data_IF_075028275126
#
_entry.id   IF_075028275126
#
_cell.length_a   1.000
_cell.length_b   1.000
_cell.length_c   1.000
_cell.angle_alpha   90.00
_cell.angle_beta   90.00
_cell.angle_gamma   90.00
#
_symmetry.space_group_name_H-M   'P 1'
#
loop_
_entity.id
_entity.type
_entity.pdbx_description
1 polymer ?
#
# COMPACT_ATOMS: atom_id res chain seq x y z
N UNK A 1 14.92 -42.76 -16.80
CA UNK A 1 14.50 -41.32 -15.47
C UNK A 1 14.01 -39.93 -15.90
N UNK A 2 13.00 -39.92 -15.59
CA UNK A 2 12.49 -38.69 -15.97
C UNK A 2 11.89 -37.99 -14.69
N UNK A 3 12.92 -36.63 -14.54
CA UNK A 3 12.47 -35.59 -13.48
C UNK A 3 11.03 -35.03 -13.47
N UNK A 4 10.64 -35.55 -13.01
CA UNK A 4 9.10 -34.78 -12.67
C UNK A 4 9.17 -33.32 -12.29
N UNK A 5 9.43 -32.47 -12.77
CA UNK A 5 9.21 -30.68 -12.80
C UNK A 5 7.28 -30.05 -12.66
N UNK A 6 7.91 -30.72 -11.13
CA UNK A 6 6.52 -30.28 -10.35
C UNK A 6 6.37 -28.78 -10.60
N UNK A 7 5.11 -28.52 -11.50
CA UNK A 7 4.48 -26.66 -11.91
C UNK A 7 4.25 -26.78 -10.20
N UNK A 8 5.09 -25.47 -9.60
CA UNK A 8 4.59 -24.70 -8.42
C UNK A 8 3.52 -24.06 -8.84
N UNK A 9 2.26 -24.04 -8.14
CA UNK A 9 1.11 -23.55 -8.47
C UNK A 9 1.30 -22.37 -7.92
N UNK A 10 0.98 -20.67 -8.14
CA UNK A 10 0.64 -19.58 -7.47
C UNK A 10 0.51 -19.53 -6.34
N UNK A 11 1.37 -19.76 -5.74
CA UNK A 11 0.81 -19.33 -3.97
C UNK A 11 -0.39 -18.42 -3.85
N UNK A 12 -2.08 -18.99 -3.71
CA UNK A 12 -2.93 -18.20 -3.61
C UNK A 12 -2.01 -16.82 -2.54
N UNK A 13 -2.29 -15.21 -2.61
CA UNK A 13 -2.01 -13.99 -2.17
C UNK A 13 -2.99 -14.22 -1.15
N UNK A 14 -4.03 -14.42 -0.75
CA UNK A 14 -4.75 -14.62 0.04
C UNK A 14 -4.36 -15.39 1.57
N UNK A 15 -4.51 -14.97 2.97
CA UNK A 15 -4.43 -14.89 3.72
C UNK A 15 -4.81 -16.40 4.46
N UNK A 16 -6.05 -16.33 4.07
CA UNK A 16 -6.78 -17.43 4.32
C UNK A 16 -6.13 -18.70 3.94
N UNK A 17 -5.18 -18.98 2.83
CA UNK A 17 -4.73 -19.82 2.06
C UNK A 17 -3.53 -20.99 2.94
N UNK A 18 -3.30 -20.41 4.38
CA UNK A 18 -2.13 -20.43 5.01
C UNK A 18 -2.90 -21.47 6.05
N UNK A 19 -4.46 -21.17 6.43
CA UNK A 19 -5.25 -21.38 7.77
C UNK A 19 -5.49 -23.41 7.83
N UNK A 20 -5.34 -24.16 5.91
CA UNK A 20 -5.55 -25.62 6.81
C UNK A 20 -3.96 -26.00 6.63
N UNK A 21 -3.29 -25.27 6.39
CA UNK A 21 -1.66 -25.70 6.53
C UNK A 21 -1.50 -25.22 8.42
N UNK A 22 -2.01 -24.32 8.46
CA UNK A 22 -2.17 -24.20 9.86
C UNK A 22 -2.94 -24.97 10.67
N UNK A 23 -4.00 -25.08 10.52
CA UNK A 23 -5.23 -26.15 11.75
C UNK A 23 -4.01 -27.89 11.57
N UNK A 24 -3.15 -27.93 10.05
CA UNK A 24 -2.99 -29.35 10.21
C UNK A 24 -1.45 -29.31 10.96
N UNK A 25 -0.73 -28.27 11.23
CA UNK A 25 0.84 -28.30 11.91
C UNK A 25 0.41 -27.74 13.10
N UNK A 26 -0.06 -27.43 13.68
CA UNK A 26 -0.61 -26.82 15.42
C UNK A 26 -1.73 -27.55 15.82
N UNK A 27 -2.50 -28.31 15.35
CA UNK A 27 -3.20 -29.28 15.76
C UNK A 27 -4.67 -28.54 15.99
N UNK A 28 -5.12 -27.47 16.12
CA UNK A 28 -6.12 -26.39 16.61
C UNK A 28 -6.68 -26.01 15.28
N UNK A 29 -8.45 -25.99 15.41
CA UNK A 29 -8.69 -25.27 14.32
C UNK A 29 -8.46 -23.90 14.23
N UNK A 30 -9.04 -23.24 13.37
CA UNK A 30 -8.83 -21.54 12.80
C UNK A 30 -9.42 -20.66 14.18
N UNK A 31 -10.99 -21.34 14.74
CA UNK A 31 -11.61 -20.86 15.66
C UNK A 31 -10.62 -20.51 16.91
N UNK A 32 -9.88 -21.57 17.17
CA UNK A 32 -9.23 -21.47 18.44
C UNK A 32 -8.20 -20.28 18.24
N UNK A 33 -7.27 -20.38 17.48
CA UNK A 33 -6.13 -19.15 16.96
C UNK A 33 -7.23 -18.00 17.10
N UNK A 34 -8.10 -17.90 16.29
CA UNK A 34 -8.70 -16.48 16.52
C UNK A 34 -9.19 -15.97 18.32
N UNK A 35 -9.39 -17.08 18.90
CA UNK A 35 -9.55 -16.28 20.25
C UNK A 35 -8.21 -16.73 20.84
N UNK A 36 -7.22 -16.92 21.23
CA UNK A 36 -5.53 -16.50 20.96
C UNK A 36 -5.31 -15.69 20.62
N UNK A 37 -6.00 -14.77 19.51
CA UNK A 37 -5.32 -13.92 18.74
C UNK A 37 -6.26 -12.55 19.75
N UNK A 38 -7.42 -12.92 19.88
CA UNK A 38 -8.37 -11.84 20.53
C UNK A 38 -7.39 -11.45 21.96
N UNK A 39 -7.13 -12.23 22.91
CA UNK A 39 -6.16 -12.12 24.07
C UNK A 39 -4.70 -11.13 23.59
N UNK A 40 -4.58 -11.44 22.38
CA UNK A 40 -3.42 -10.20 22.51
C UNK A 40 -3.31 -9.26 21.03
N UNK A 41 -5.08 -8.72 21.28
CA UNK A 41 -5.08 -7.94 20.12
C UNK A 41 -4.74 -5.98 20.34
N UNK A 42 -4.68 -5.99 21.84
CA UNK A 42 -3.95 -4.74 22.02
C UNK A 42 -2.92 -4.39 21.62
N UNK A 43 -1.58 -5.70 21.22
CA UNK A 43 -0.22 -5.57 21.40
C UNK A 43 0.16 -4.99 19.95
N UNK A 44 1.54 -4.76 20.45
CA UNK A 44 1.98 -4.74 18.81
C UNK A 44 2.38 -5.79 18.16
N UNK A 45 2.24 -5.18 16.98
CA UNK A 45 2.65 -6.31 15.90
C UNK A 45 3.84 -7.35 16.21
N UNK A 46 4.65 -6.74 16.22
CA UNK A 46 5.95 -7.92 16.97
C UNK A 46 5.57 -8.68 18.14
N UNK A 47 5.01 -8.09 18.98
CA UNK A 47 4.65 -9.10 20.21
C UNK A 47 3.58 -9.93 20.15
N UNK A 48 2.63 -9.61 18.75
CA UNK A 48 1.70 -10.74 18.68
C UNK A 48 2.30 -11.95 18.19
N UNK A 49 3.14 -11.57 17.41
CA UNK A 49 4.16 -12.82 16.32
C UNK A 49 5.25 -13.40 17.28
N UNK A 50 5.28 -12.62 18.36
CA UNK A 50 6.14 -13.25 19.06
C UNK A 50 4.76 -14.11 20.83
N UNK A 51 4.42 -14.07 20.45
CA UNK A 51 3.47 -14.72 21.18
C UNK A 51 3.19 -15.83 20.89
N UNK A 52 2.42 -16.22 19.46
CA UNK A 52 2.39 -17.22 18.87
C UNK A 52 3.52 -17.84 18.09
N UNK A 53 4.55 -17.32 18.30
CA UNK A 53 6.08 -18.10 18.31
C UNK A 53 6.79 -19.10 19.69
N UNK A 54 6.64 -18.16 20.56
CA UNK A 54 6.96 -18.60 21.89
C UNK A 54 6.12 -19.71 22.63
N UNK A 55 4.62 -19.46 22.39
CA UNK A 55 3.94 -19.71 22.98
C UNK A 55 3.46 -21.76 22.40
N UNK A 56 3.42 -21.48 21.10
CA UNK A 56 2.87 -22.14 20.31
C UNK A 56 3.43 -22.89 18.88
N UNK A 57 4.97 -22.29 19.06
CA UNK A 57 5.91 -22.93 18.50
C UNK A 57 5.53 -22.43 16.45
N UNK A 58 5.33 -21.06 16.37
CA UNK A 58 4.51 -20.92 15.35
C UNK A 58 5.68 -20.77 13.99
N UNK A 59 5.81 -21.14 12.80
CA UNK A 59 6.59 -20.37 12.02
C UNK A 59 6.81 -19.17 11.50
N UNK A 60 7.68 -18.47 11.34
CA UNK A 60 7.39 -17.22 11.19
C UNK A 60 6.42 -16.45 9.86
N UNK A 61 6.48 -17.55 9.04
CA UNK A 61 5.26 -17.01 7.86
C UNK A 61 3.53 -17.00 8.32
N UNK A 62 3.83 -18.71 8.85
CA UNK A 62 2.14 -18.74 9.76
C UNK A 62 2.12 -17.87 10.86
N UNK A 63 2.56 -16.95 11.57
CA UNK A 63 2.30 -16.23 12.86
C UNK A 63 2.22 -15.15 11.44
N UNK A 64 3.31 -14.94 11.08
CA UNK A 64 2.41 -13.41 10.23
C UNK A 64 1.33 -13.39 9.59
N UNK A 65 0.93 -14.77 9.02
CA UNK A 65 -0.49 -14.69 7.88
C UNK A 65 -1.58 -14.34 9.24
N UNK A 66 -1.25 -15.12 10.03
CA UNK A 66 -2.27 -14.92 11.11
C UNK A 66 -2.61 -13.53 11.61
N UNK A 67 -1.56 -12.92 12.43
CA UNK A 67 -1.43 -11.65 12.64
C UNK A 67 -1.94 -10.73 11.92
N UNK A 68 -1.76 -10.73 10.67
CA UNK A 68 -1.65 -10.02 9.85
C UNK A 68 -3.37 -9.94 9.11
N UNK A 69 -3.70 -11.29 9.28
CA UNK A 69 -5.50 -11.44 8.73
C UNK A 69 -6.39 -10.86 9.79
N UNK A 70 -6.11 -11.05 11.29
CA UNK A 70 -6.27 -10.29 12.56
C UNK A 70 -6.44 -8.75 12.60
N UNK A 71 -5.42 -8.65 12.37
CA UNK A 71 -5.49 -6.83 11.88
C UNK A 71 -5.86 -6.41 10.58
N UNK A 72 -6.77 -7.36 9.96
CA UNK A 72 -7.61 -6.51 8.72
C UNK A 72 -7.39 -6.78 7.22
N UNK A 73 -5.70 -7.37 7.44
CA UNK A 73 -4.89 -7.63 5.77
C UNK A 73 -5.20 -9.03 5.53
N UNK A 74 -6.06 -8.70 4.54
CA UNK A 74 -6.88 -10.75 4.43
C UNK A 74 -5.73 -10.70 3.17
N UNK A 75 -4.86 -9.98 2.30
CA UNK A 75 -4.39 -10.28 1.28
C UNK A 75 -2.85 -10.53 0.98
N UNK A 76 -2.06 -11.13 0.81
CA UNK A 76 -0.20 -10.61 0.85
C UNK A 76 -0.20 -10.36 -0.98
N UNK A 77 -1.16 -9.93 -1.28
CA UNK A 77 -1.11 -9.78 -2.74
C UNK A 77 -0.11 -8.35 -2.89
N UNK A 78 1.00 -8.20 -4.12
CA UNK A 78 1.59 -7.26 -3.97
C UNK A 78 1.03 -6.96 -6.15
N UNK A 79 0.67 -5.50 -5.85
CA UNK A 79 0.86 -4.77 -7.20
C UNK A 79 2.62 -5.00 -8.14
N UNK A 80 2.14 -5.23 -9.46
CA UNK A 80 3.26 -4.47 -10.57
C UNK A 80 3.31 -3.59 -10.71
N UNK A 81 2.36 -3.02 -12.00
CA UNK A 81 1.67 -2.31 -12.39
C UNK A 81 0.52 -1.02 -11.63
N UNK A 82 -0.09 0.23 -12.54
CA UNK A 82 -0.82 0.85 -12.41
C UNK A 82 -2.36 -0.37 -11.81
N UNK A 83 -2.24 -0.89 -13.49
CA UNK A 83 -3.56 -1.63 -13.68
C UNK A 83 -3.52 -2.55 -12.85
N UNK A 84 -2.73 -3.35 -11.91
CA UNK A 84 -2.75 -4.48 -11.24
C UNK A 84 -3.62 -3.91 -9.96
N UNK A 85 -2.88 -2.55 -9.39
CA UNK A 85 -3.28 -1.37 -8.30
C UNK A 85 -4.76 -1.27 -8.61
N UNK A 86 -4.71 -0.92 -9.36
CA UNK A 86 -6.57 -0.16 -10.08
C UNK A 86 -7.87 -1.62 -9.80
N UNK A 87 -7.18 -2.59 -10.15
CA UNK A 87 -8.10 -4.03 -10.74
C UNK A 87 -9.32 -4.01 -9.55
N UNK A 88 -8.91 -3.88 -8.22
CA UNK A 88 -9.41 -4.33 -7.52
C UNK A 88 -10.34 -3.36 -6.57
N UNK A 89 -10.05 -1.94 -7.14
CA UNK A 89 -11.17 -0.78 -6.83
C UNK A 89 -12.28 -0.55 -7.87
N UNK A 90 -13.52 0.06 -6.81
CA UNK A 90 -14.39 0.65 -7.41
C UNK A 90 -13.87 1.57 -8.57
N UNK A 91 -15.04 2.44 -9.63
CA UNK A 91 -14.83 3.11 -10.53
C UNK A 91 -14.27 4.09 -10.16
N UNK A 92 -14.92 5.18 -9.34
CA UNK A 92 -14.98 6.11 -8.65
C UNK A 92 -13.04 6.30 -8.05
N UNK A 93 -12.70 5.17 -7.31
CA UNK A 93 -11.10 4.93 -7.16
C UNK A 93 -10.48 5.05 -8.31
N UNK A 94 -10.53 4.36 -9.60
CA UNK A 94 -9.80 3.80 -10.48
C UNK A 94 -9.82 5.63 -11.34
N UNK A 95 -10.75 5.78 -11.51
CA UNK A 95 -11.47 7.42 -12.29
C UNK A 95 -10.22 8.06 -11.84
N UNK A 96 -10.36 8.49 -10.70
CA UNK A 96 -9.83 9.68 -9.76
C UNK A 96 -8.08 9.46 -9.95
N UNK A 97 -8.01 8.06 -9.19
CA UNK A 97 -6.14 7.99 -9.55
C UNK A 97 -5.77 7.89 -11.09
N UNK A 98 -6.63 7.38 -12.04
CA UNK A 98 -5.89 7.90 -13.28
C UNK A 98 -5.98 9.09 -13.44
N UNK A 99 -6.85 10.21 -13.38
CA UNK A 99 -6.85 11.21 -13.80
C UNK A 99 -6.01 12.15 -13.15
N UNK A 100 -5.41 11.95 -11.39
CA UNK A 100 -4.39 12.47 -10.74
C UNK A 100 -3.11 12.55 -11.61
N UNK A 101 -2.75 10.91 -11.86
CA UNK A 101 -1.64 10.76 -12.38
C UNK A 101 -1.10 11.38 -13.66
N UNK A 102 -2.56 11.53 -15.13
CA UNK A 102 -3.05 12.00 -15.75
C UNK A 102 -2.68 13.70 -16.17
N UNK A 103 -3.11 14.12 -14.81
CA UNK A 103 -2.76 15.62 -14.62
C UNK A 103 -1.42 16.37 -14.52
N UNK A 104 -0.44 15.18 -13.84
CA UNK A 104 1.04 15.08 -13.41
C UNK A 104 1.31 14.90 -14.66
N UNK A 105 1.59 14.01 -15.09
CA UNK A 105 2.24 13.20 -16.48
C UNK A 105 1.98 14.26 -17.76
N UNK A 106 1.06 14.40 -18.06
CA UNK A 106 0.55 15.69 -19.33
C UNK A 106 1.39 16.32 -19.13
N UNK A 107 2.41 16.95 -17.97
CA UNK A 107 3.41 18.13 -18.21
C UNK A 107 4.52 17.57 -17.80
N UNK A 108 4.43 16.58 -17.24
CA UNK A 108 5.98 16.11 -16.94
C UNK A 108 6.16 14.40 -17.32
N UNK A 109 6.26 13.84 -18.68
CA UNK A 109 6.28 13.28 -19.60
C UNK A 109 7.21 12.09 -19.00
N UNK A 110 8.45 12.98 -17.94
CA UNK A 110 9.72 11.85 -17.92
C UNK A 110 10.02 11.60 -16.49
N UNK A 111 8.17 11.74 -15.59
CA UNK A 111 8.40 11.15 -14.45
C UNK A 111 8.29 9.55 -14.41
N UNK A 112 8.68 8.67 -14.36
CA UNK A 112 8.32 6.96 -14.09
C UNK A 112 7.12 7.12 -13.15
N UNK A 113 6.04 6.10 -13.32
CA UNK A 113 5.26 5.73 -12.26
C UNK A 113 5.58 4.06 -12.66
N UNK A 114 6.06 4.30 -11.19
CA UNK A 114 6.31 2.55 -10.43
C UNK A 114 5.50 2.13 -9.47
N UNK A 115 5.65 1.31 -8.65
CA UNK A 115 4.79 0.49 -7.55
C UNK A 115 5.92 0.24 -6.31
N UNK A 116 5.72 0.79 -5.49
CA UNK A 116 6.62 0.50 -4.88
C UNK A 116 5.57 1.06 -2.93
N UNK A 117 5.95 0.04 -2.41
CA UNK A 117 5.53 -0.48 -0.77
C UNK A 117 4.00 -0.70 -1.16
N UNK A 118 3.74 -1.40 -2.31
CA UNK A 118 2.60 -1.47 -3.11
C UNK A 118 1.15 -0.50 -3.51
N UNK A 119 1.99 0.71 -3.27
CA UNK A 119 1.37 2.05 -4.20
C UNK A 119 1.88 2.74 -5.09
N UNK A 120 1.09 3.17 -5.88
CA UNK A 120 1.92 3.87 -7.36
C UNK A 120 2.27 5.42 -7.08
N UNK A 121 3.62 5.21 -7.01
CA UNK A 121 4.19 6.69 -7.07
C UNK A 121 5.08 6.99 -8.28
N UNK A 122 5.12 8.38 -8.53
CA UNK A 122 5.66 8.92 -9.50
C UNK A 122 7.24 8.83 -9.10
N UNK A 123 8.59 8.45 -9.62
CA UNK A 123 9.78 8.96 -9.56
C UNK A 123 10.53 9.50 -10.27
N UNK A 124 11.63 10.56 -10.19
CA UNK A 124 12.91 10.77 -11.23
C UNK A 124 13.88 10.22 -10.84
N UNK A 125 14.63 9.53 -11.33
CA UNK A 125 15.84 8.63 -10.99
C UNK A 125 15.37 8.22 -10.23
N UNK A 126 16.43 8.13 -9.00
CA UNK A 126 16.16 7.17 -7.78
C UNK A 126 15.27 8.16 -6.93
N UNK A 127 14.77 9.09 -6.68
CA UNK A 127 13.85 9.99 -5.84
C UNK A 127 12.35 9.76 -6.28
N UNK A 128 11.65 9.24 -5.15
CA UNK A 128 10.57 9.29 -5.21
C UNK A 128 9.87 10.86 -5.01
N UNK A 129 8.66 11.02 -5.46
CA UNK A 129 8.48 12.53 -5.46
C UNK A 129 6.31 12.69 -5.04
N UNK A 130 6.44 11.89 -5.71
CA UNK A 130 4.26 11.65 -5.47
C UNK A 130 4.31 10.16 -5.48
N UNK A 131 3.03 10.10 -4.08
CA UNK A 131 2.34 8.72 -4.43
C UNK A 131 1.12 9.09 -4.46
N UNK A 132 0.04 7.89 -4.20
CA UNK A 132 -1.14 8.23 -4.48
C UNK A 132 -1.67 6.35 -3.18
N UNK A 133 -2.72 6.69 -2.86
CA UNK A 133 -2.58 5.45 -1.99
C UNK A 133 -4.65 5.56 -1.90
N UNK A 134 -4.85 4.83 -2.47
CA UNK A 134 -6.53 4.16 -2.15
C UNK A 134 -7.13 3.94 -0.30
N UNK A 135 -7.95 4.60 -0.01
CA UNK A 135 -8.42 4.82 1.11
C UNK A 135 -9.54 3.68 1.10
N UNK A 136 -10.06 3.88 1.62
CA UNK A 136 -12.30 3.04 1.99
C UNK A 136 -12.83 3.99 1.13
N UNK A 137 -13.25 5.28 1.63
CA UNK A 137 -13.78 6.43 1.34
C UNK A 137 -13.06 7.52 0.37
N UNK A 138 -12.10 7.26 0.86
CA UNK A 138 -11.05 8.80 0.00
C UNK A 138 -10.03 8.36 -0.61
N UNK A 139 -8.74 8.58 -0.89
CA UNK A 139 -7.69 9.10 -1.82
C UNK A 139 -6.71 9.77 -1.11
N UNK A 140 -5.83 9.34 -0.53
CA UNK A 140 -4.70 10.10 -0.12
C UNK A 140 -3.50 10.39 -0.92
N UNK A 141 -3.15 11.54 -1.19
CA UNK A 141 -2.00 11.71 -2.21
C UNK A 141 -0.81 12.54 -1.00
N UNK A 142 0.42 12.34 -1.86
CA UNK A 142 1.62 12.43 -0.95
C UNK A 142 2.59 13.16 -1.97
N UNK A 143 2.86 14.42 -1.48
CA UNK A 143 4.59 14.61 -1.92
C UNK A 143 5.47 13.95 -0.74
N UNK A 144 6.32 13.42 -1.41
CA UNK A 144 7.46 12.29 -0.89
C UNK A 144 8.70 13.21 -0.69
N UNK A 145 9.13 14.27 -0.85
CA UNK A 145 9.96 15.49 -0.95
C UNK A 145 9.95 15.84 0.86
N UNK A 146 10.78 15.83 1.72
CA UNK A 146 10.79 17.06 2.92
C UNK A 146 10.80 18.19 2.54
N UNK A 147 9.56 19.18 3.07
CA UNK A 147 9.72 20.37 3.31
C UNK A 147 8.22 21.13 2.03
N UNK A 148 8.09 20.22 0.95
CA UNK A 148 6.97 20.23 -0.18
C UNK A 148 5.50 20.16 0.52
N UNK A 149 5.31 18.95 1.51
CA UNK A 149 3.70 19.38 1.81
C UNK A 149 3.72 20.75 2.88
N UNK A 150 4.90 20.87 3.89
CA UNK A 150 4.71 22.06 4.70
C UNK A 150 4.69 22.96 3.95
N UNK A 151 5.21 23.15 2.83
CA UNK A 151 4.97 24.66 1.61
C UNK A 151 3.71 24.98 1.29
N UNK A 152 2.90 23.89 0.97
CA UNK A 152 1.73 23.51 0.29
C UNK A 152 0.42 23.86 1.36
N UNK A 153 0.98 23.58 2.48
CA UNK A 153 -0.16 23.68 3.77
C UNK A 153 -1.43 24.98 3.62
N UNK A 154 -0.49 26.25 3.55
CA UNK A 154 -1.80 27.55 3.17
C UNK A 154 -2.98 27.05 1.53
N UNK A 155 -1.94 26.68 0.82
CA UNK A 155 -3.77 26.40 -0.72
C UNK A 155 -4.17 24.99 -0.05
N UNK A 156 -4.22 24.09 1.03
CA UNK A 156 -4.84 22.88 1.42
C UNK A 156 -5.30 23.12 2.68
N UNK A 157 -6.12 23.93 3.13
CA UNK A 157 -7.13 24.37 4.06
C UNK A 157 -8.53 23.65 3.54
N UNK A 158 -9.16 23.47 2.25
CA UNK A 158 -10.08 22.63 2.21
C UNK A 158 -10.19 21.00 2.29
N UNK A 159 -8.82 20.98 2.51
CA UNK A 159 -7.92 19.42 2.27
C UNK A 159 -8.08 18.87 3.61
N UNK A 160 -8.52 17.74 3.42
CA UNK A 160 -8.15 16.65 5.01
C UNK A 160 -6.56 16.42 4.90
N UNK A 161 -6.06 17.25 6.32
CA UNK A 161 -4.70 17.32 5.61
C UNK A 161 -3.88 16.41 7.22
N UNK A 162 -2.93 15.47 6.73
CA UNK A 162 -2.39 14.26 7.53
C UNK A 162 -1.02 14.54 7.97
N UNK A 163 -0.29 14.31 8.68
CA UNK A 163 1.29 14.66 9.01
C UNK A 163 2.23 14.66 7.62
N UNK A 164 1.68 14.03 6.86
CA UNK A 164 2.42 13.68 5.54
C UNK A 164 1.92 13.31 4.26
N UNK A 165 0.24 13.75 4.11
CA UNK A 165 -0.55 13.03 3.08
C UNK A 165 -1.67 14.01 3.21
N UNK A 166 -2.21 14.54 1.81
CA UNK A 166 -3.38 14.73 1.96
C UNK A 166 -4.33 14.00 1.52
N UNK A 167 -5.84 14.01 2.06
CA UNK A 167 -6.76 13.66 1.79
C UNK A 167 -7.96 14.36 0.62
N UNK A 168 -8.29 13.42 -0.48
CA UNK A 168 -8.92 13.79 -1.06
C UNK A 168 -10.31 12.73 -1.57
N UNK A 169 -11.31 13.32 -1.79
CA UNK A 169 -12.57 12.32 -1.79
C UNK A 169 -12.31 11.57 -3.40
N UNK A 170 -13.04 10.63 -3.51
CA UNK A 170 -12.86 10.01 -4.31
C UNK A 170 -14.25 10.60 -5.26
N UNK A 171 -13.87 10.60 -6.24
CA UNK A 171 -14.79 11.72 -7.59
C UNK A 171 -14.11 13.06 -7.52
N UNK A 172 -12.84 13.15 -6.93
CA UNK A 172 -12.27 14.44 -6.63
C UNK A 172 -12.05 15.16 -8.31
N UNK A 173 -12.86 16.57 -8.17
CA UNK A 173 -11.98 17.36 -9.33
C UNK A 173 -10.65 17.76 -9.37
N UNK A 174 -10.12 16.93 -10.20
CA UNK A 174 -8.31 17.06 -9.73
C UNK A 174 -7.73 18.47 -10.02
N UNK A 175 -7.43 19.20 -8.99
CA UNK A 175 -6.59 20.07 -9.12
C UNK A 175 -5.46 20.21 -9.99
N UNK A 176 -4.94 20.14 -11.04
CA UNK A 176 -4.03 19.79 -12.00
C UNK A 176 -2.81 20.92 -11.92
N UNK A 177 -3.05 21.89 -11.86
CA UNK A 177 -2.29 23.33 -11.16
C UNK A 177 -1.80 23.09 -9.80
N UNK A 178 -2.64 22.81 -8.28
CA UNK A 178 -1.90 22.15 -7.32
C UNK A 178 -1.31 20.85 -7.36
N UNK A 179 -1.01 20.15 -8.15
CA UNK A 179 -0.39 18.91 -8.27
C UNK A 179 0.88 19.22 -8.92
N UNK A 180 0.96 19.98 -10.33
CA UNK A 180 2.02 20.44 -11.12
C UNK A 180 2.74 21.21 -10.06
N UNK A 181 2.43 22.30 -9.31
CA UNK A 181 3.40 23.17 -8.88
C UNK A 181 3.87 22.12 -7.50
N UNK A 182 3.33 21.23 -6.43
CA UNK A 182 3.84 20.13 -5.83
C UNK A 182 4.64 19.37 -6.41
N UNK A 183 4.80 18.95 -7.89
CA UNK A 183 5.77 18.05 -8.19
C UNK A 183 7.35 19.16 -8.43
N UNK A 184 6.65 20.59 -8.82
CA UNK A 184 7.72 20.93 -9.38
C UNK A 184 8.80 21.60 -8.51
N UNK A 185 7.90 21.97 -6.88
CA UNK A 185 8.55 21.89 -5.73
C UNK A 185 9.74 20.77 -5.56
N UNK A 186 8.59 19.30 -5.74
CA UNK A 186 9.21 18.38 -5.15
C UNK A 186 10.78 18.26 -6.12
N UNK A 187 10.68 18.78 -7.75
CA UNK A 187 12.18 18.33 -8.56
C UNK A 187 13.04 19.16 -8.02
N UNK A 188 12.55 20.59 -7.52
CA UNK A 188 13.78 21.24 -7.07
C UNK A 188 14.24 21.18 -6.07
N UNK A 189 13.08 20.81 -4.72
CA UNK A 189 13.87 20.10 -3.40
C UNK A 189 14.59 19.28 -3.67
N UNK A 190 14.79 17.78 -4.80
CA UNK A 190 15.42 16.88 -4.97
C UNK A 190 16.88 17.49 -5.82
N UNK A 191 16.90 18.45 -6.39
CA UNK A 191 17.82 19.01 -6.87
C UNK A 191 17.78 18.04 -8.49
N UNK A 192 16.69 17.42 -9.07
CA UNK A 192 16.16 16.69 -10.31
C UNK A 192 15.58 17.88 -11.24
N UNK A 193 15.62 19.17 -11.40
CA UNK A 193 15.08 19.74 -12.21
C UNK A 193 15.04 19.58 -13.80
N UNK A 194 14.07 19.94 -14.31
CA UNK A 194 13.72 19.66 -15.48
C UNK A 194 15.19 20.01 -16.29
N UNK A 195 15.60 20.31 -17.37
CA UNK A 195 16.21 21.03 -18.15
C UNK A 195 15.15 20.73 -19.14
#
# INVERSE_FOLDING_TARGET
MAYYCGAVSPQSTDRESYFPAIEKRYGEPMSYWFEQMKQVSGRKYPEQVAYLRENYGFSQAHANALVQYCRGSKSSRRFETLEDYLAPLDAGHQETIRAIFAAIQGRYRSLELVIAWNHPILKKNDTYLFGVMAAKNHILIAPMVKGVLEEFTPRLQSYGLNKKTIQVPVGWNVDGVLLRDMIRASLEASGNVAR
#
